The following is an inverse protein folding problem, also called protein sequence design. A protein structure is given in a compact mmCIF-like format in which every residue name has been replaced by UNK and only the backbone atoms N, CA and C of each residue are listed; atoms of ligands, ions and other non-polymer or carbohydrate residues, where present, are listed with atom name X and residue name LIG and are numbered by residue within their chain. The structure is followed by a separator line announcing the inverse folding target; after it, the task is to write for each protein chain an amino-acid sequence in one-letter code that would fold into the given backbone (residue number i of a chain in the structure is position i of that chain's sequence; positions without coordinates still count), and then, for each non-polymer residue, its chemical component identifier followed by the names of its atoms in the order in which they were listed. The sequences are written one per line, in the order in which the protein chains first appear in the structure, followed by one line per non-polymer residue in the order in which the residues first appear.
data_IF_228079867215
#
_entry.id   IF_228079867215
#
_cell.length_a   1.000
_cell.length_b   1.000
_cell.length_c   1.000
_cell.angle_alpha   90.00
_cell.angle_beta   90.00
_cell.angle_gamma   90.00
#
_symmetry.space_group_name_H-M   'P 1'
#
loop_
_entity.id
_entity.type
_entity.pdbx_description
1 polymer ?
#
# COMPACT_ATOMS: atom_id res chain seq x y z
N UNK A 1 89.27 -29.06 5.95
CA UNK A 1 88.01 -29.30 5.20
C UNK A 1 87.02 -30.69 6.03
N UNK A 2 85.95 -30.62 6.28
CA UNK A 2 85.40 -30.17 5.23
C UNK A 2 84.08 -29.14 6.25
N UNK A 3 83.50 -28.56 5.46
CA UNK A 3 81.86 -28.34 4.67
C UNK A 3 80.78 -28.16 5.82
N UNK A 4 80.48 -26.94 5.25
CA UNK A 4 79.21 -26.01 5.77
C UNK A 4 78.09 -27.42 5.52
N UNK A 5 76.86 -27.31 6.34
CA UNK A 5 75.57 -27.45 5.49
C UNK A 5 74.26 -27.14 6.81
N UNK A 6 73.58 -25.97 5.81
CA UNK A 6 72.75 -25.40 6.58
C UNK A 6 71.07 -26.26 6.19
N UNK A 7 70.05 -26.45 6.81
CA UNK A 7 68.85 -27.21 6.61
C UNK A 7 67.68 -26.94 7.88
N UNK A 8 67.31 -25.85 8.40
CA UNK A 8 66.57 -25.88 9.70
C UNK A 8 65.46 -24.56 9.10
N UNK A 9 65.17 -24.04 7.80
CA UNK A 9 64.20 -23.01 8.19
C UNK A 9 62.73 -23.01 7.08
N UNK A 10 62.67 -24.36 6.95
CA UNK A 10 61.63 -24.36 6.05
C UNK A 10 60.22 -25.07 6.66
N UNK A 11 60.17 -25.61 8.06
CA UNK A 11 59.21 -26.10 8.65
C UNK A 11 58.53 -25.20 9.16
N UNK A 12 58.93 -24.62 9.76
CA UNK A 12 58.46 -23.23 10.56
C UNK A 12 57.20 -22.44 10.06
N UNK A 13 57.86 -21.86 8.68
CA UNK A 13 56.98 -21.45 8.09
C UNK A 13 56.14 -21.20 7.68
N UNK A 14 55.94 -22.67 6.78
CA UNK A 14 54.73 -23.37 6.52
C UNK A 14 53.45 -23.36 6.91
N UNK A 15 53.98 -23.79 8.54
CA UNK A 15 52.64 -24.20 9.48
C UNK A 15 52.43 -22.79 9.56
N UNK A 16 53.06 -21.41 10.06
CA UNK A 16 52.73 -20.06 10.22
C UNK A 16 51.86 -19.28 9.07
N UNK A 17 52.28 -19.99 7.96
CA UNK A 17 51.44 -19.56 6.54
C UNK A 17 50.40 -20.33 6.93
N UNK A 18 50.09 -21.59 6.47
CA UNK A 18 49.11 -22.38 6.43
C UNK A 18 47.65 -21.59 7.69
N UNK A 19 48.36 -21.56 8.92
CA UNK A 19 47.70 -21.04 10.24
C UNK A 19 47.04 -19.18 9.84
N UNK A 20 47.85 -18.39 9.06
CA UNK A 20 47.20 -17.33 8.81
C UNK A 20 46.78 -17.39 7.55
N UNK A 21 46.87 -18.28 6.54
CA UNK A 21 45.51 -18.95 5.93
C UNK A 21 44.05 -18.77 6.02
N UNK A 22 44.02 -19.89 7.24
CA UNK A 22 43.40 -20.69 7.51
C UNK A 22 42.38 -19.31 8.37
N UNK A 23 43.23 -18.58 9.16
CA UNK A 23 42.60 -17.23 10.17
C UNK A 23 41.80 -16.63 8.88
N UNK A 24 42.31 -16.05 8.27
CA UNK A 24 42.15 -15.34 6.84
C UNK A 24 40.89 -15.52 6.43
N UNK A 25 40.62 -16.95 6.17
CA UNK A 25 39.18 -17.75 5.70
C UNK A 25 38.36 -17.33 6.39
N UNK A 26 38.59 -17.59 7.55
CA UNK A 26 37.53 -18.01 8.66
C UNK A 26 37.33 -16.06 8.81
N UNK A 27 38.08 -15.13 9.05
CA UNK A 27 37.65 -13.96 9.33
C UNK A 27 37.29 -13.57 7.68
N UNK A 28 37.21 -14.15 6.99
CA UNK A 28 36.46 -13.63 5.60
C UNK A 28 35.21 -14.43 5.75
N UNK A 29 34.86 -15.32 6.01
CA UNK A 29 33.80 -15.93 6.48
C UNK A 29 32.64 -15.57 6.90
N UNK A 30 33.23 -15.36 8.12
CA UNK A 30 32.39 -14.46 9.45
C UNK A 30 31.94 -12.97 8.73
N UNK A 31 33.00 -12.05 8.05
CA UNK A 31 32.43 -11.15 7.20
C UNK A 31 31.74 -11.17 6.43
N UNK A 32 31.62 -12.39 5.67
CA UNK A 32 30.75 -12.60 4.59
C UNK A 32 29.16 -13.08 5.13
N UNK A 33 29.07 -13.62 6.33
CA UNK A 33 27.96 -14.11 6.54
C UNK A 33 27.29 -12.76 7.80
N UNK A 34 28.05 -12.11 8.34
CA UNK A 34 27.65 -10.81 8.64
C UNK A 34 27.31 -9.80 7.80
N UNK A 35 27.85 -9.96 6.31
CA UNK A 35 27.38 -9.07 5.26
C UNK A 35 26.12 -9.07 4.47
N UNK A 36 26.03 -10.89 4.62
CA UNK A 36 24.76 -11.53 4.20
C UNK A 36 23.60 -12.03 5.54
N UNK A 37 23.87 -11.39 6.47
CA UNK A 37 22.85 -10.97 7.54
C UNK A 37 22.00 -9.46 7.58
N UNK A 38 21.98 -8.87 6.58
CA UNK A 38 22.00 -7.21 6.52
C UNK A 38 21.44 -7.14 5.07
N UNK A 39 20.11 -8.13 4.65
CA UNK A 39 19.22 -7.68 4.07
C UNK A 39 18.55 -7.16 4.58
N UNK A 40 18.98 -5.80 4.57
CA UNK A 40 17.58 -4.94 4.88
C UNK A 40 16.42 -5.13 4.37
N UNK A 41 15.46 -5.55 4.92
CA UNK A 41 13.97 -5.84 4.68
C UNK A 41 13.24 -4.30 3.77
N UNK A 42 13.96 -4.33 3.04
CA UNK A 42 13.06 -2.92 2.67
C UNK A 42 11.82 -3.40 2.61
N UNK A 43 11.57 -2.28 3.54
CA UNK A 43 10.00 -2.21 3.98
C UNK A 43 9.37 -1.71 2.75
N UNK A 44 8.61 -1.86 2.04
CA UNK A 44 8.10 -1.65 0.65
C UNK A 44 7.31 -0.58 1.25
N UNK A 45 7.20 0.59 2.20
CA UNK A 45 6.78 0.75 3.00
C UNK A 45 5.88 2.36 2.30
N UNK A 46 5.43 2.26 0.94
CA UNK A 46 4.42 3.07 0.67
C UNK A 46 3.38 2.20 0.04
N UNK A 47 2.20 2.72 0.51
CA UNK A 47 1.12 2.02 0.68
C UNK A 47 -0.22 3.32 -0.18
N UNK A 48 -1.06 3.02 -0.94
CA UNK A 48 -1.91 3.92 -1.79
C UNK A 48 -2.51 4.85 -0.66
N UNK A 49 -2.56 4.92 0.47
CA UNK A 49 -2.87 5.58 1.64
C UNK A 49 -2.42 7.11 1.80
N UNK A 50 -0.74 7.01 0.96
CA UNK A 50 0.10 7.62 0.96
C UNK A 50 -0.94 9.05 0.03
N UNK A 51 -1.62 8.94 -0.68
CA UNK A 51 -2.52 10.02 -1.14
C UNK A 51 -2.94 10.82 -0.40
N UNK A 52 -3.92 10.26 0.51
CA UNK A 52 -4.82 10.76 1.42
C UNK A 52 -3.70 12.14 2.40
N UNK A 53 -2.11 12.04 2.09
CA UNK A 53 -1.38 13.28 3.34
C UNK A 53 -0.30 14.03 1.95
N UNK A 54 -0.04 13.31 0.78
CA UNK A 54 0.14 14.42 -0.25
C UNK A 54 -1.02 14.18 -1.33
N UNK A 55 -1.31 15.61 -0.98
CA UNK A 55 -2.58 15.95 -1.77
C UNK A 55 -2.17 16.03 -3.26
N UNK A 56 -2.75 15.63 -4.51
CA UNK A 56 -2.79 15.66 -6.02
C UNK A 56 -2.64 17.02 -6.11
N UNK A 57 -1.60 17.91 -6.32
CA UNK A 57 -1.34 19.08 -7.05
C UNK A 57 -1.67 19.61 -8.37
N UNK A 58 -3.26 19.63 -9.11
CA UNK A 58 -3.31 20.00 -9.90
C UNK A 58 -3.26 21.33 -10.35
N UNK A 59 -1.90 21.76 -10.62
CA UNK A 59 -2.24 23.33 -11.11
C UNK A 59 -2.59 23.61 -12.25
N UNK A 60 -3.55 24.56 -12.25
CA UNK A 60 -4.13 25.19 -13.41
C UNK A 60 -3.63 25.32 -14.78
N UNK A 61 -2.83 25.29 -14.54
CA UNK A 61 -1.50 25.51 -15.89
C UNK A 61 -1.37 24.19 -16.68
N UNK A 62 -1.92 23.29 -16.67
CA UNK A 62 -2.09 22.23 -17.26
C UNK A 62 -2.83 21.94 -18.33
N UNK A 63 -2.69 22.70 -19.30
CA UNK A 63 -3.79 22.65 -20.63
C UNK A 63 -2.98 21.93 -21.72
N UNK A 64 -1.63 21.87 -21.30
CA UNK A 64 -0.80 20.98 -21.93
C UNK A 64 0.23 20.23 -22.17
N UNK A 65 -0.49 18.63 -22.00
CA UNK A 65 0.17 17.57 -22.30
C UNK A 65 0.84 16.65 -20.91
N UNK A 66 1.30 17.32 -19.78
CA UNK A 66 1.73 16.86 -18.72
C UNK A 66 0.61 16.81 -17.43
N UNK A 67 1.06 15.93 -16.42
CA UNK A 67 0.33 15.57 -15.74
C UNK A 67 1.00 14.67 -14.41
N UNK A 68 0.42 14.81 -13.11
CA UNK A 68 1.36 13.78 -12.25
C UNK A 68 1.74 12.65 -12.85
N UNK A 69 2.81 12.54 -13.23
CA UNK A 69 3.41 10.60 -13.79
C UNK A 69 2.88 10.03 -12.88
N UNK A 70 1.73 8.82 -13.11
CA UNK A 70 1.46 7.90 -12.34
C UNK A 70 2.59 6.80 -11.13
N UNK A 71 3.73 7.09 -11.94
CA UNK A 71 5.36 6.92 -11.77
C UNK A 71 5.79 7.54 -10.40
N UNK A 72 5.71 9.10 -10.22
CA UNK A 72 5.93 9.54 -9.02
C UNK A 72 5.07 9.63 -7.90
N UNK A 73 3.69 8.91 -8.13
CA UNK A 73 2.68 8.90 -7.22
C UNK A 73 3.22 7.69 -6.62
N UNK A 74 4.20 8.31 -4.89
CA UNK A 74 4.34 7.06 -3.94
C UNK A 74 3.70 6.39 -3.30
N UNK A 75 3.97 4.90 -3.52
CA UNK A 75 2.73 3.89 -2.65
C UNK A 75 2.20 3.28 -4.32
N UNK A 76 1.62 3.51 -4.66
CA UNK A 76 0.73 2.75 -5.61
C UNK A 76 1.70 1.44 -6.37
N UNK A 77 0.92 0.36 -6.38
CA UNK A 77 1.43 -0.69 -6.90
C UNK A 77 1.42 -0.75 -8.34
N UNK A 78 1.60 -1.90 -9.34
CA UNK A 78 1.94 -1.37 -10.90
C UNK A 78 0.30 -2.07 -11.16
N UNK A 79 -0.52 -2.44 -11.01
CA UNK A 79 -2.22 -2.76 -11.35
C UNK A 79 -2.42 -1.28 -10.60
N UNK A 80 -1.90 -0.58 -9.69
CA UNK A 80 -2.50 0.66 -9.13
C UNK A 80 -2.05 2.05 -10.11
N UNK A 81 -0.82 1.42 -10.75
CA UNK A 81 0.43 2.59 -11.55
C UNK A 81 -0.79 2.52 -12.89
N UNK A 82 -1.32 1.05 -13.25
CA UNK A 82 -1.93 1.13 -14.39
C UNK A 82 -3.81 1.73 -14.61
N UNK A 83 -4.34 1.31 -13.55
CA UNK A 83 -5.22 2.33 -12.77
C UNK A 83 -5.33 3.88 -13.12
N UNK A 84 -4.28 3.95 -12.70
CA UNK A 84 -4.28 6.19 -12.70
C UNK A 84 -3.53 6.08 -13.96
N UNK A 85 -3.23 5.61 -15.12
CA UNK A 85 -3.12 5.81 -16.25
C UNK A 85 -4.14 5.94 -17.08
N UNK A 86 -5.06 5.48 -16.63
CA UNK A 86 -6.28 5.21 -17.31
C UNK A 86 -7.17 6.09 -16.74
N UNK A 87 -7.98 6.22 -15.56
CA UNK A 87 -8.74 7.20 -15.21
C UNK A 87 -7.86 8.26 -13.65
N UNK A 88 -6.79 9.12 -14.65
CA UNK A 88 -6.30 10.62 -13.68
C UNK A 88 -6.77 11.06 -12.82
N UNK A 89 -8.33 11.46 -13.34
CA UNK A 89 -9.36 12.80 -12.86
C UNK A 89 -9.73 12.20 -11.11
N UNK A 90 -9.33 10.50 -11.52
CA UNK A 90 -9.99 10.19 -10.15
C UNK A 90 -8.85 9.87 -8.61
N UNK A 91 -8.12 10.06 -9.17
CA UNK A 91 -6.59 9.86 -8.38
C UNK A 91 -6.83 11.23 -6.93
N UNK A 92 -7.20 12.65 -7.40
CA UNK A 92 -7.17 13.69 -6.44
C UNK A 92 -8.25 12.96 -5.16
N UNK A 93 -9.55 11.94 -5.95
CA UNK A 93 -11.10 11.85 -5.11
C UNK A 93 -10.45 10.28 -4.54
N UNK A 94 -9.72 9.95 -4.74
CA UNK A 94 -8.81 8.55 -4.18
C UNK A 94 -8.33 9.04 -2.71
N UNK A 95 -8.01 10.00 -3.39
CA UNK A 95 -6.92 10.78 -2.15
C UNK A 95 -7.67 11.43 -1.12
N UNK A 96 -8.98 11.51 -1.33
CA UNK A 96 -9.95 12.60 -0.31
C UNK A 96 -10.44 11.73 0.66
N UNK A 97 -10.64 10.10 -0.53
CA UNK A 97 -11.35 9.05 0.00
C UNK A 97 -10.52 8.70 1.32
N UNK A 98 -9.58 8.27 0.97
CA UNK A 98 -8.49 8.11 2.02
C UNK A 98 -8.08 8.52 3.04
N UNK A 99 -8.05 9.93 2.80
CA UNK A 99 -7.96 11.31 4.15
C UNK A 99 -9.27 11.21 4.88
N UNK A 100 -10.69 10.73 4.29
CA UNK A 100 -12.14 11.08 4.92
C UNK A 100 -11.74 9.77 5.93
N UNK A 101 -11.55 8.40 5.23
CA UNK A 101 -11.40 7.00 5.95
C UNK A 101 -10.65 7.37 7.46
N UNK A 102 -9.48 7.89 7.12
CA UNK A 102 -8.18 7.84 7.99
C UNK A 102 -8.91 8.80 9.40
N UNK A 103 -9.39 10.22 8.74
CA UNK A 103 -10.13 11.03 9.84
C UNK A 103 -11.66 10.23 10.58
N UNK A 104 -12.01 9.54 10.31
CA UNK A 104 -12.79 8.88 10.82
C UNK A 104 -12.53 7.76 11.29
N UNK A 105 -11.75 6.59 11.04
CA UNK A 105 -10.98 6.17 12.09
C UNK A 105 -10.38 6.61 13.33
N UNK A 106 -9.54 7.86 13.00
CA UNK A 106 -9.03 8.71 14.26
C UNK A 106 -10.34 8.99 14.97
N UNK A 107 -11.53 9.26 14.53
CA UNK A 107 -12.51 10.31 15.13
C UNK A 107 -13.19 8.88 15.99
N UNK A 108 -13.40 7.93 15.52
CA UNK A 108 -13.81 5.79 16.26
C UNK A 108 -12.80 5.67 17.25
N UNK A 109 -11.55 5.79 16.97
CA UNK A 109 -10.56 5.51 17.98
C UNK A 109 -10.16 6.14 18.59
N UNK A 110 -10.25 7.61 18.73
CA UNK A 110 -9.92 8.76 19.84
C UNK A 110 -9.64 8.61 21.27
N UNK A 111 -10.48 7.58 21.99
CA UNK A 111 -10.02 7.19 23.33
C UNK A 111 -9.90 6.03 23.85
N UNK A 112 -9.14 4.99 22.74
CA UNK A 112 -8.37 3.86 22.69
C UNK A 112 -6.86 4.06 22.73
N UNK A 113 -6.63 3.05 23.31
CA UNK A 113 -4.92 2.69 23.45
C UNK A 113 -4.51 3.10 21.73
N UNK A 114 -4.84 2.45 20.96
CA UNK A 114 -4.50 2.65 19.39
C UNK A 114 -5.91 3.49 18.82
N UNK A 115 -5.01 4.57 18.39
CA UNK A 115 -6.11 5.91 18.40
C UNK A 115 -5.99 6.24 16.84
N UNK A 116 -5.55 5.18 16.05
CA UNK A 116 -5.63 5.17 14.25
C UNK A 116 -4.56 6.11 14.10
N UNK A 117 -3.43 7.22 14.85
CA UNK A 117 -2.80 8.45 14.26
C UNK A 117 -1.97 8.13 13.31
N UNK A 118 -1.77 8.58 11.91
CA UNK A 118 -0.37 8.83 11.16
C UNK A 118 0.65 8.36 11.33
N UNK A 119 1.28 8.06 11.11
CA UNK A 119 2.81 7.56 11.49
C UNK A 119 3.86 8.54 11.06
N UNK A 120 4.11 8.44 9.23
CA UNK A 120 4.27 9.22 8.44
C UNK A 120 3.49 9.08 7.14
N UNK A 121 4.05 9.87 6.16
CA UNK A 121 3.59 10.39 4.95
C UNK A 121 3.55 8.80 3.77
N UNK A 122 4.43 7.97 3.83
CA UNK A 122 5.15 6.87 3.57
C UNK A 122 4.29 5.46 3.71
N UNK A 123 3.86 5.15 4.92
CA UNK A 123 3.27 4.18 5.44
C UNK A 123 2.27 4.81 6.47
N UNK A 124 0.96 5.53 6.30
CA UNK A 124 0.14 5.89 6.80
C UNK A 124 -0.24 5.66 8.15
N UNK A 125 -0.51 4.36 8.48
CA UNK A 125 -0.92 3.00 9.32
C UNK A 125 0.40 2.48 10.31
N UNK A 126 1.65 2.79 9.40
CA UNK A 126 2.80 1.95 9.91
C UNK A 126 2.49 0.39 10.79
N UNK A 127 3.05 -0.04 11.39
CA UNK A 127 3.33 -1.29 11.59
C UNK A 127 1.91 -2.52 11.98
N UNK A 128 0.29 -1.81 12.52
CA UNK A 128 -0.69 -2.01 12.45
C UNK A 128 -0.58 -2.63 10.86
N UNK A 129 -0.50 -2.15 10.20
CA UNK A 129 -0.88 -2.87 8.81
C UNK A 129 0.12 -4.22 8.04
N UNK A 130 1.06 -4.70 8.97
CA UNK A 130 1.75 -5.99 9.12
C UNK A 130 1.32 -7.00 9.74
N UNK A 131 0.19 -6.70 10.94
CA UNK A 131 -0.47 -7.61 12.15
C UNK A 131 -1.91 -7.33 11.51
N UNK A 132 -2.56 -8.92 11.43
CA UNK A 132 -4.04 -9.47 11.56
C UNK A 132 -4.63 -9.13 12.84
N UNK A 133 -4.85 -7.48 12.67
CA UNK A 133 -5.76 -7.66 13.65
C UNK A 133 -6.80 -6.80 13.47
N UNK A 134 -8.23 -6.59 14.70
CA UNK A 134 -8.92 -6.13 14.40
C UNK A 134 -9.30 -5.05 13.72
N UNK A 135 -8.06 -3.89 14.48
CA UNK A 135 -7.48 -2.11 14.04
C UNK A 135 -7.16 -2.53 12.39
N UNK A 136 -6.69 -3.13 11.92
CA UNK A 136 -6.18 -3.51 10.56
C UNK A 136 -7.37 -3.61 9.82
N UNK A 137 -8.42 -4.75 10.00
CA UNK A 137 -9.49 -4.86 9.48
C UNK A 137 -10.63 -3.69 9.43
N UNK A 138 -10.63 -3.19 10.36
CA UNK A 138 -11.25 -1.68 10.34
C UNK A 138 -10.43 -0.65 9.61
N UNK A 139 -9.40 -0.46 9.36
CA UNK A 139 -8.59 0.10 8.44
C UNK A 139 -9.03 -0.01 6.84
N UNK A 140 -8.98 -0.81 6.80
CA UNK A 140 -9.06 -1.62 5.54
C UNK A 140 -10.35 -1.53 5.07
N UNK A 141 -11.77 -1.79 5.73
CA UNK A 141 -12.81 -1.16 6.16
C UNK A 141 -13.29 0.35 5.38
N UNK A 142 -12.61 0.92 6.46
CA UNK A 142 -13.17 2.54 6.65
C UNK A 142 -12.49 3.03 5.48
N UNK A 143 -11.30 2.45 5.02
CA UNK A 143 -10.29 3.37 3.81
C UNK A 143 -10.97 2.97 2.58
N UNK A 144 -11.53 1.89 2.19
CA UNK A 144 -12.46 1.05 1.22
C UNK A 144 -13.94 2.07 1.12
N UNK A 145 -14.67 2.00 1.91
CA UNK A 145 -15.63 2.80 2.18
C UNK A 145 -15.29 4.64 1.72
N UNK A 146 -14.58 5.22 2.16
CA UNK A 146 -14.08 6.58 1.88
C UNK A 146 -13.84 6.59 0.37
N UNK A 147 -13.04 5.64 -0.41
CA UNK A 147 -13.08 5.98 -1.25
C UNK A 147 -14.34 5.41 -2.49
N UNK A 148 -15.18 4.57 -1.63
CA UNK A 148 -16.33 4.51 -2.39
C UNK A 148 -17.26 6.06 -2.59
N UNK A 149 -17.10 6.32 -1.42
CA UNK A 149 -17.62 7.69 -0.80
C UNK A 149 -17.00 8.98 -1.48
N UNK A 150 -16.43 9.14 -1.97
CA UNK A 150 -15.81 10.15 -2.43
C UNK A 150 -16.19 10.35 -3.71
N UNK A 151 -15.74 9.04 -4.31
CA UNK A 151 -15.64 8.53 -6.06
C UNK A 151 -17.61 8.97 -6.46
N UNK A 152 -18.19 8.62 -5.64
CA UNK A 152 -19.50 8.44 -5.63
C UNK A 152 -20.06 10.03 -5.63
N UNK A 153 -19.92 10.71 -4.65
CA UNK A 153 -20.41 11.77 -5.05
C UNK A 153 -19.34 12.58 -6.07
N UNK A 154 -18.01 12.66 -6.63
CA UNK A 154 -17.46 13.17 -7.47
C UNK A 154 -18.00 13.10 -8.75
N UNK A 155 -18.86 11.90 -9.08
CA UNK A 155 -19.43 11.59 -9.94
C UNK A 155 -21.15 12.32 -9.80
N UNK A 156 -21.67 12.82 -8.47
CA UNK A 156 -22.84 13.26 -8.90
C UNK A 156 -22.19 15.07 -9.09
N UNK A 157 -21.28 15.44 -8.59
CA UNK A 157 -21.03 16.70 -8.76
C UNK A 157 -20.82 17.00 -9.98
N UNK A 158 -20.33 16.30 -10.78
CA UNK A 158 -19.87 16.25 -12.46
C UNK A 158 -18.28 16.19 -12.53
N UNK A 159 -17.74 16.09 -11.46
CA UNK A 159 -16.23 16.33 -11.55
C UNK A 159 -15.33 15.26 -12.29
N UNK A 160 -16.12 13.98 -12.55
CA UNK A 160 -15.15 12.92 -13.40
C UNK A 160 -16.27 12.70 -14.42
N UNK A 161 -15.05 12.71 -15.62
CA UNK A 161 -15.50 12.24 -16.86
C UNK A 161 -16.44 11.06 -17.61
N UNK A 162 -16.17 10.11 -16.25
CA UNK A 162 -16.24 8.90 -16.95
C UNK A 162 -17.88 8.26 -16.07
N UNK A 163 -18.21 8.99 -15.36
CA UNK A 163 -19.24 8.64 -14.60
C UNK A 163 -20.50 10.14 -14.42
N UNK A 164 -21.75 9.99 -13.88
CA UNK A 164 -22.57 10.96 -13.74
C UNK A 164 -23.55 10.83 -12.30
N UNK A 165 -24.70 11.35 -12.40
CA UNK A 165 -25.56 10.88 -11.04
C UNK A 165 -25.85 9.52 -11.18
N UNK A 166 -26.33 9.01 -10.15
CA UNK A 166 -26.89 7.61 -9.76
C UNK A 166 -28.20 7.34 -10.60
N UNK A 167 -28.55 6.06 -11.37
CA UNK A 167 -29.62 5.67 -12.17
C UNK A 167 -30.24 4.91 -11.29
N UNK A 168 -30.26 4.84 -10.05
CA UNK A 168 -30.96 4.07 -8.92
C UNK A 168 -32.75 4.49 -9.26
N UNK A 169 -33.20 3.34 -9.78
CA UNK A 169 -34.78 3.38 -9.76
C UNK A 169 -35.26 4.01 -8.24
N UNK A 170 -36.36 4.85 -8.21
CA UNK A 170 -37.56 4.71 -7.58
C UNK A 170 -37.85 3.81 -6.21
N UNK A 171 -37.57 3.74 -5.26
CA UNK A 171 -37.68 3.12 -4.51
C UNK A 171 -39.01 2.88 -4.08
N UNK A 172 -39.53 1.13 -4.31
CA UNK A 172 -40.70 0.61 -4.22
C UNK A 172 -41.50 1.01 -2.71
N UNK A 173 -41.05 1.21 -1.38
CA UNK A 173 -41.93 1.56 -0.22
C UNK A 173 -41.96 3.38 -0.38
N UNK A 174 -41.36 4.20 -1.71
CA UNK A 174 -41.75 5.43 -1.33
C UNK A 174 -42.93 6.00 -1.46
N UNK A 175 -43.78 6.18 -0.63
CA UNK A 175 -44.65 7.02 -0.46
C UNK A 175 -45.06 7.74 -2.23
N UNK A 176 -46.36 7.34 -2.71
CA UNK A 176 -46.95 8.20 -4.53
C UNK A 176 -46.80 9.57 -4.09
N UNK A 177 -47.39 10.45 -3.15
CA UNK A 177 -47.47 11.74 -3.10
C UNK A 177 -45.74 12.19 -2.87
N UNK A 178 -44.46 11.57 -2.94
CA UNK A 178 -43.26 12.41 -2.63
C UNK A 178 -42.63 11.92 -3.71
N UNK A 179 -42.16 12.95 -4.51
CA UNK A 179 -41.42 12.74 -5.66
C UNK A 179 -39.96 12.57 -5.69
N UNK A 180 -39.87 11.56 -6.73
CA UNK A 180 -38.11 11.10 -7.10
C UNK A 180 -37.45 11.60 -7.86
N UNK A 181 -36.34 12.17 -7.45
CA UNK A 181 -35.65 12.76 -8.65
C UNK A 181 -34.49 13.69 -7.94
N UNK A 182 -33.91 14.30 -8.38
CA UNK A 182 -32.59 15.28 -8.60
C UNK A 182 -31.02 14.03 -9.03
N UNK A 183 -30.12 14.58 -8.54
CA UNK A 183 -28.99 13.91 -8.81
C UNK A 183 -28.18 13.14 -7.71
N UNK A 184 -28.65 11.77 -7.21
CA UNK A 184 -28.51 11.24 -5.77
C UNK A 184 -26.45 10.41 -6.58
N UNK A 185 -25.97 10.32 -5.38
CA UNK A 185 -24.22 10.07 -5.11
C UNK A 185 -24.48 8.39 -5.98
N UNK A 186 -23.04 7.98 -7.00
CA UNK A 186 -23.24 7.25 -8.19
C UNK A 186 -22.75 5.93 -7.15
N UNK A 187 -23.50 5.77 -6.21
CA UNK A 187 -22.82 3.90 -5.54
C UNK A 187 -22.26 2.83 -6.16
N UNK A 188 -22.86 3.14 -7.33
CA UNK A 188 -22.69 1.72 -8.60
C UNK A 188 -21.43 1.38 -8.49
N UNK A 189 -21.35 3.17 -9.49
CA UNK A 189 -19.76 3.13 -9.99
C UNK A 189 -18.70 3.36 -8.93
N UNK A 190 -18.67 4.03 -7.88
CA UNK A 190 -17.71 3.86 -6.95
C UNK A 190 -17.48 2.50 -6.00
N UNK A 191 -18.41 1.71 -5.63
CA UNK A 191 -18.15 0.75 -5.58
C UNK A 191 -17.24 -0.26 -6.28
N UNK A 192 -17.63 -0.30 -7.85
CA UNK A 192 -16.69 -0.98 -8.81
C UNK A 192 -15.64 -0.42 -9.41
N UNK A 193 -15.11 0.95 -9.34
CA UNK A 193 -14.08 2.04 -9.16
C UNK A 193 -12.69 1.66 -7.98
N UNK A 194 -13.94 1.28 -6.57
CA UNK A 194 -13.05 1.17 -5.29
C UNK A 194 -12.88 -0.37 -5.23
N UNK A 195 -13.57 -1.52 -5.82
CA UNK A 195 -12.77 -2.65 -5.85
C UNK A 195 -12.15 -3.28 -6.84
N UNK A 196 -11.93 -2.30 -8.13
CA UNK A 196 -10.42 -2.67 -9.13
C UNK A 196 -9.05 -1.80 -8.40
N UNK A 197 -9.33 -0.26 -7.42
CA UNK A 197 -8.16 0.20 -6.82
C UNK A 197 -7.69 -0.16 -6.18
N UNK A 198 -8.82 -0.54 -5.16
CA UNK A 198 -8.19 -0.82 -3.79
C UNK A 198 -7.85 -1.90 -3.42
N UNK A 199 -8.30 -3.07 -4.57
CA UNK A 199 -7.96 -4.51 -3.74
C UNK A 199 -6.71 -4.44 -5.41
N UNK A 200 -6.47 -4.34 -5.93
CA UNK A 200 -5.36 -4.25 -7.69
C UNK A 200 -4.07 -4.56 -6.02
N UNK A 201 -3.56 -4.03 -5.10
CA UNK A 201 -1.98 -4.54 -4.44
C UNK A 201 -1.83 -6.06 -3.66
N UNK A 202 -3.36 -6.23 -3.39
CA UNK A 202 -3.64 -7.44 -2.72
C UNK A 202 -4.43 -8.70 -3.53
N UNK A 203 -4.72 -8.12 -5.00
CA UNK A 203 -4.77 -9.32 -6.15
C UNK A 203 -3.23 -9.57 -6.88
N UNK A 204 -2.49 -8.39 -6.63
CA UNK A 204 -1.33 -8.54 -7.60
C UNK A 204 -0.73 -10.23 -6.60
N UNK A 205 -0.50 -9.93 -5.15
CA UNK A 205 0.22 -10.82 -4.63
C UNK A 205 -0.38 -12.17 -4.63
N UNK A 206 0.91 -12.95 -5.49
CA UNK A 206 0.23 -14.58 -5.42
C UNK A 206 1.45 -15.39 -4.65
N UNK A 207 0.11 -15.90 -3.59
CA UNK A 207 0.83 -16.67 -2.59
C UNK A 207 0.19 -18.14 -3.04
N UNK A 208 1.05 -19.09 -1.99
CA UNK A 208 0.83 -20.27 -1.55
C UNK A 208 -0.15 -20.16 -1.10
N UNK A 209 -1.75 -21.32 -1.39
CA UNK A 209 -3.07 -21.38 -0.77
C UNK A 209 -2.37 -22.22 0.77
N UNK A 210 -2.81 -21.62 2.10
CA UNK A 210 -2.69 -22.09 3.44
C UNK A 210 -1.61 -21.68 4.15
N UNK A 211 -0.69 -20.77 3.19
CA UNK A 211 0.16 -19.95 3.83
C UNK A 211 -0.27 -18.63 4.69
N UNK A 212 -0.10 -18.41 5.40
CA UNK A 212 0.04 -16.70 6.86
C UNK A 212 0.00 -16.06 5.91
N UNK A 213 0.51 -15.36 4.63
CA UNK A 213 0.51 -14.33 3.84
C UNK A 213 -1.16 -14.57 2.71
N UNK A 214 -1.50 -15.80 2.69
CA UNK A 214 -2.55 -16.15 1.78
C UNK A 214 -3.77 -15.76 2.25
N UNK A 215 -3.85 -16.22 3.39
CA UNK A 215 -4.67 -15.65 4.67
C UNK A 215 -5.23 -14.36 4.75
N UNK A 216 -4.18 -13.36 4.87
CA UNK A 216 -3.65 -12.04 5.24
C UNK A 216 -4.58 -11.31 3.83
N UNK A 217 -4.22 -11.49 2.86
CA UNK A 217 -4.53 -11.25 1.78
C UNK A 217 -6.46 -11.58 1.34
N UNK A 218 -6.41 -12.62 1.70
CA UNK A 218 -8.17 -12.64 2.14
C UNK A 218 -8.56 -12.70 2.74
N UNK A 219 -7.73 -12.04 4.01
CA UNK A 219 -8.86 -11.11 5.24
C UNK A 219 -8.71 -9.46 4.73
N UNK A 220 -8.04 -9.12 4.16
CA UNK A 220 -7.45 -7.61 3.64
C UNK A 220 -8.52 -7.51 2.49
N UNK A 221 -8.74 -8.66 1.65
CA UNK A 221 -9.88 -8.56 0.60
C UNK A 221 -11.56 -8.56 0.98
N UNK A 222 -11.30 -9.20 2.20
CA UNK A 222 -13.15 -9.80 2.59
C UNK A 222 -13.13 -7.95 3.70
N UNK A 223 -12.32 -7.66 4.19
CA UNK A 223 -12.85 -6.63 5.10
C UNK A 223 -12.93 -4.79 4.25
N UNK A 224 -11.67 -4.56 2.78
CA UNK A 224 -12.75 -4.13 1.51
C UNK A 224 -13.96 -3.96 1.28
N UNK A 225 -14.27 -5.35 0.79
CA UNK A 225 -15.28 -5.60 0.67
C UNK A 225 -16.64 -5.33 1.54
N UNK A 226 -16.59 -5.08 2.81
CA UNK A 226 -17.78 -5.26 3.89
C UNK A 226 -17.14 -3.54 3.92
N UNK A 227 -16.08 -2.72 4.19
CA UNK A 227 -16.30 -1.24 3.97
C UNK A 227 -17.36 -0.99 2.29
N UNK A 228 -16.79 -1.41 1.43
CA UNK A 228 -17.59 -0.83 0.19
C UNK A 228 -19.02 -1.40 0.24
N UNK A 229 -19.83 -2.18 1.16
CA UNK A 229 -21.01 -2.93 1.29
C UNK A 229 -21.78 -1.86 2.29
N UNK A 230 -20.88 -1.01 2.80
CA UNK A 230 -22.14 -0.15 4.31
C UNK A 230 -22.03 1.43 3.61
N UNK A 231 -22.10 1.75 2.34
CA UNK A 231 -22.18 2.94 1.82
C UNK A 231 -23.58 2.62 0.59
#
# INVERSE_FOLDING_TARGET
MYFLGSGGETVQGAVYSALKSAMAWRYLLVTATLLSGCKQVLVEASSWWSLAMNPIQIPEVYIIGAQPLCSQLAGLSQGQKKLCQLYRDHMQYIGEGAKTGIKECQHQFRHRRWNCSTVDNTSVFGRVMQIGSRETAFTYGISAAGVVHAISRACREGELATCGCSRAARPKDLPRDWLWGGCGDNVEYGYRFAKEFVDAREREKIYQKGTYDSARTFMNLHNNEAGRRVN
#
